data_IF_730396246764
#
_entry.id   IF_730396246764
#
_cell.length_a   1.000
_cell.length_b   1.000
_cell.length_c   1.000
_cell.angle_alpha   90.00
_cell.angle_beta   90.00
_cell.angle_gamma   90.00
#
_symmetry.space_group_name_H-M   'P 1'
#
loop_
_entity.id
_entity.type
_entity.pdbx_description
1 polymer ?
#
# COMPACT_ATOMS: atom_id res chain seq x y z
N UNK A 1 -10.13 6.81 32.87
CA UNK A 1 -8.99 6.90 31.14
C UNK A 1 -10.10 6.26 30.18
N UNK A 2 -10.39 7.05 28.95
CA UNK A 2 -10.84 6.21 28.32
C UNK A 2 -10.26 5.59 27.25
N UNK A 3 -9.74 4.34 27.73
CA UNK A 3 -9.00 3.26 26.44
C UNK A 3 -9.97 3.18 25.32
N UNK A 4 -9.31 3.42 24.27
CA UNK A 4 -9.95 3.38 23.48
C UNK A 4 -9.61 1.44 22.20
N UNK A 5 -10.34 0.87 21.62
CA UNK A 5 -10.26 -0.19 21.39
C UNK A 5 -9.19 -0.45 20.62
N UNK A 6 -8.78 0.76 19.56
CA UNK A 6 -7.39 1.05 18.28
C UNK A 6 -6.21 1.57 19.15
N UNK A 7 -6.30 1.68 20.24
CA UNK A 7 -4.85 2.32 20.85
C UNK A 7 -3.48 0.76 21.72
N UNK A 8 -4.17 -0.46 21.36
CA UNK A 8 -3.56 -1.35 21.59
C UNK A 8 -3.33 -2.32 20.25
N UNK A 9 -3.44 -2.01 19.20
CA UNK A 9 -3.84 -2.48 17.55
C UNK A 9 -2.06 -2.20 17.06
N UNK A 10 -1.09 -1.53 17.69
CA UNK A 10 0.05 -1.47 17.49
C UNK A 10 0.61 -1.81 18.13
N UNK A 11 0.75 -2.59 19.66
CA UNK A 11 0.93 -3.17 20.11
C UNK A 11 0.97 -4.65 20.43
N UNK A 12 0.30 -4.90 18.97
CA UNK A 12 0.45 -6.50 18.84
C UNK A 12 0.44 -6.74 17.32
N UNK A 13 0.05 -6.16 16.05
CA UNK A 13 -0.26 -5.84 15.68
C UNK A 13 0.52 -4.64 14.10
N UNK A 14 0.83 -4.76 13.07
CA UNK A 14 1.65 -4.48 12.22
C UNK A 14 1.50 -2.84 12.28
N UNK A 15 2.32 -1.74 11.66
CA UNK A 15 2.19 -0.73 12.12
C UNK A 15 1.45 0.01 10.27
N UNK A 16 1.21 0.93 10.10
CA UNK A 16 0.77 1.46 9.15
C UNK A 16 1.66 1.05 8.08
N UNK A 17 2.88 2.18 8.12
CA UNK A 17 4.39 2.17 8.16
C UNK A 17 4.67 0.49 7.23
N UNK A 18 4.57 -0.52 8.67
CA UNK A 18 5.30 -1.90 7.95
C UNK A 18 4.03 -2.70 6.51
N UNK A 19 2.43 -2.16 6.94
CA UNK A 19 2.26 -2.37 6.18
C UNK A 19 1.85 -1.76 4.67
N UNK A 20 2.17 -0.49 4.67
CA UNK A 20 2.66 0.06 3.56
C UNK A 20 3.72 -0.85 2.82
N UNK A 21 4.92 -1.10 3.90
CA UNK A 21 6.33 -1.36 3.17
C UNK A 21 5.77 -3.11 2.21
N UNK A 22 4.90 -3.59 3.32
CA UNK A 22 4.56 -5.04 2.61
C UNK A 22 3.92 -4.99 1.13
N UNK A 23 2.99 -3.53 1.45
CA UNK A 23 2.27 -3.69 -0.13
C UNK A 23 3.02 -3.23 -1.16
N UNK A 24 4.21 -2.20 -0.95
CA UNK A 24 4.99 -1.81 -2.18
C UNK A 24 5.89 -3.33 -2.48
N UNK A 25 6.14 -4.37 -1.46
CA UNK A 25 6.74 -5.46 -1.74
C UNK A 25 5.66 -6.44 -2.84
N UNK A 26 4.51 -6.19 -2.07
CA UNK A 26 3.60 -6.89 -3.30
C UNK A 26 2.73 -6.67 -4.84
N UNK A 27 3.20 -5.37 -4.67
CA UNK A 27 2.84 -4.39 -5.99
C UNK A 27 3.66 -3.89 -5.90
N UNK A 28 5.30 -4.25 -6.73
CA UNK A 28 6.08 -3.30 -7.09
C UNK A 28 5.64 -2.25 -8.11
N UNK A 29 6.42 -1.63 -8.34
CA UNK A 29 6.67 -0.27 -9.76
C UNK A 29 6.96 -0.76 -10.79
N UNK A 30 5.78 -0.98 -11.56
CA UNK A 30 5.80 -1.54 -12.94
C UNK A 30 6.84 -0.93 -13.69
N UNK A 31 7.44 -2.02 -14.29
CA UNK A 31 8.38 -1.05 -15.62
C UNK A 31 7.63 -2.39 -17.26
N UNK A 32 6.67 -1.96 -17.96
CA UNK A 32 6.27 -2.84 -18.78
C UNK A 32 7.26 -3.16 -19.71
N UNK A 33 6.45 -4.35 -20.16
CA UNK A 33 8.21 -4.65 -21.34
C UNK A 33 7.06 -5.33 -22.60
N UNK A 34 7.67 -5.14 -23.97
CA UNK A 34 7.35 -4.95 -24.87
C UNK A 34 6.03 -6.28 -25.28
N UNK A 35 6.42 -7.56 -24.55
CA UNK A 35 5.49 -8.78 -24.83
C UNK A 35 4.49 -8.77 -23.76
N UNK A 36 4.52 -7.71 -22.76
CA UNK A 36 2.95 -7.98 -21.86
C UNK A 36 1.86 -7.62 -22.82
N UNK A 37 1.04 -8.41 -22.43
CA UNK A 37 -0.49 -7.70 -22.79
C UNK A 37 -0.77 -6.31 -22.43
N UNK A 38 -1.55 -5.65 -23.20
CA UNK A 38 -2.14 -4.44 -22.37
C UNK A 38 -2.83 -4.39 -20.97
N UNK A 39 -4.10 -5.64 -21.33
CA UNK A 39 -4.49 -6.14 -19.75
C UNK A 39 -3.41 -6.71 -18.56
N UNK A 40 -2.48 -7.29 -18.77
CA UNK A 40 -1.53 -7.45 -17.85
C UNK A 40 -1.27 -5.91 -17.33
N UNK A 41 -0.55 -5.19 -18.33
CA UNK A 41 -0.16 -3.50 -17.87
C UNK A 41 -0.99 -2.97 -16.99
N UNK A 42 -2.52 -2.93 -17.62
CA UNK A 42 -3.50 -2.12 -16.53
C UNK A 42 -3.71 -2.76 -15.33
N UNK A 43 -3.94 -3.92 -15.74
CA UNK A 43 -4.57 -4.64 -13.65
C UNK A 43 -2.92 -4.44 -13.22
N UNK A 44 -2.15 -4.36 -13.48
CA UNK A 44 -0.90 -4.37 -12.47
C UNK A 44 -0.22 -2.66 -12.00
N UNK A 45 -0.87 -1.93 -13.12
CA UNK A 45 -0.75 -0.42 -12.89
C UNK A 45 -2.19 0.12 -12.05
N UNK A 46 -3.11 -0.46 -12.13
CA UNK A 46 -4.26 -0.23 -11.12
C UNK A 46 -4.03 -0.69 -9.64
N UNK A 47 -3.47 -1.86 -9.57
CA UNK A 47 -2.97 -2.52 -8.15
C UNK A 47 -2.24 -1.28 -7.75
N UNK A 48 -0.71 -1.08 -8.31
CA UNK A 48 0.06 0.19 -7.90
C UNK A 48 -0.77 1.29 -7.39
N UNK A 49 -1.63 1.88 -8.48
CA UNK A 49 -2.40 3.41 -8.20
C UNK A 49 -2.75 3.40 -6.93
N UNK A 50 -3.23 1.99 -6.08
CA UNK A 50 -3.77 2.18 -5.00
C UNK A 50 -3.11 1.99 -4.21
N UNK A 51 -2.04 1.42 -3.95
CA UNK A 51 -0.18 1.77 -3.06
C UNK A 51 -0.21 3.09 -3.04
N UNK A 52 0.01 4.13 -4.21
CA UNK A 52 0.24 5.35 -4.24
C UNK A 52 -0.46 6.14 -3.32
N UNK A 53 -1.92 5.72 -3.57
CA UNK A 53 -2.70 6.64 -2.85
C UNK A 53 -2.76 6.45 -1.72
N UNK A 54 -2.61 5.55 -1.28
CA UNK A 54 -2.49 4.95 0.57
C UNK A 54 -1.10 5.78 1.15
N UNK A 55 0.09 5.85 0.42
CA UNK A 55 1.06 6.04 0.35
C UNK A 55 1.12 7.91 0.76
N UNK A 56 0.21 8.17 -0.26
CA UNK A 56 0.10 10.05 -0.14
C UNK A 56 -0.53 10.31 0.94
N UNK A 57 -1.65 9.53 1.03
CA UNK A 57 -2.81 10.04 2.14
C UNK A 57 -2.10 10.19 3.30
N UNK A 58 -1.42 9.35 3.76
CA UNK A 58 -0.53 8.67 5.10
C UNK A 58 0.78 9.48 5.26
N UNK A 59 1.14 10.40 4.13
CA UNK A 59 2.11 11.68 3.94
C UNK A 59 1.46 12.65 3.98
N UNK A 60 0.21 12.94 4.06
CA UNK A 60 -0.87 14.07 3.98
C UNK A 60 -1.28 14.04 5.18
N UNK A 61 -1.60 13.26 6.63
CA UNK A 61 -1.66 13.25 7.47
C UNK A 61 -0.62 13.47 8.92
N UNK A 62 0.71 13.85 7.94
CA UNK A 62 1.60 14.24 9.27
C UNK A 62 2.20 15.45 8.85
#
# INVERSE_FOLDING_TARGET
MSTFPNTLEPLLGPTVESILHELEDIHPPLNPTPDESMEKIMYRSGQRSVVEWIKTRINEDE
#
